data_IF_365329430525
#
_entry.id   IF_365329430525
#
_cell.length_a   1.000
_cell.length_b   1.000
_cell.length_c   1.000
_cell.angle_alpha   90.00
_cell.angle_beta   90.00
_cell.angle_gamma   90.00
#
_symmetry.space_group_name_H-M   'P 1'
#
loop_
_entity.id
_entity.type
_entity.pdbx_description
1 polymer ?
#
# COMPACT_ATOMS: atom_id res chain seq x y z
N UNK A 1 21.29 -18.84 29.71
CA UNK A 1 21.23 -18.47 28.49
C UNK A 1 21.07 -16.68 27.90
N UNK A 2 22.17 -15.75 27.97
CA UNK A 2 21.88 -14.85 27.99
C UNK A 2 21.75 -14.33 26.12
N UNK A 3 20.54 -13.96 25.86
CA UNK A 3 19.90 -13.82 24.16
C UNK A 3 20.88 -12.58 24.32
N UNK A 4 22.01 -12.33 23.41
CA UNK A 4 22.57 -11.04 22.95
C UNK A 4 21.82 -10.79 22.13
N UNK A 5 21.44 -8.95 22.48
CA UNK A 5 20.17 -8.95 21.59
C UNK A 5 21.06 -7.90 20.42
N UNK A 6 21.49 -8.87 19.21
CA UNK A 6 22.05 -7.89 18.23
C UNK A 6 21.45 -6.17 18.19
N UNK A 7 21.98 -5.28 18.68
CA UNK A 7 21.77 -3.79 18.12
C UNK A 7 20.95 -3.72 17.34
N UNK A 8 20.04 -3.48 16.43
CA UNK A 8 19.58 -3.19 15.02
C UNK A 8 20.14 -2.47 14.27
N UNK A 9 20.70 -2.09 12.96
CA UNK A 9 21.37 -1.33 12.50
C UNK A 9 20.86 0.13 12.44
N UNK A 10 21.96 1.13 12.79
CA UNK A 10 21.25 2.23 12.28
C UNK A 10 21.30 2.98 11.43
N UNK A 11 21.71 2.40 9.96
CA UNK A 11 21.12 2.70 8.59
C UNK A 11 19.72 2.08 8.73
N UNK A 12 18.63 0.96 9.32
CA UNK A 12 17.82 0.84 9.28
C UNK A 12 16.42 1.82 9.78
N UNK A 13 17.44 2.64 11.56
CA UNK A 13 16.80 3.55 12.11
C UNK A 13 16.53 4.78 10.88
N UNK A 14 17.45 5.15 10.09
CA UNK A 14 17.55 6.34 9.28
C UNK A 14 16.39 5.90 8.40
N UNK A 15 16.53 4.81 7.89
CA UNK A 15 15.74 4.22 6.69
C UNK A 15 14.04 4.60 7.25
N UNK A 16 13.73 3.94 7.96
CA UNK A 16 12.42 4.58 8.70
C UNK A 16 12.22 5.90 8.65
N UNK A 17 13.06 6.95 9.23
CA UNK A 17 12.68 8.08 9.59
C UNK A 17 12.73 8.87 8.34
N UNK A 18 13.63 8.70 7.33
CA UNK A 18 13.35 9.16 5.79
C UNK A 18 12.29 8.42 5.36
N UNK A 19 11.69 7.29 5.41
CA UNK A 19 10.55 6.99 5.09
C UNK A 19 9.19 7.51 4.91
N UNK A 20 9.53 7.53 6.43
CA UNK A 20 8.20 8.29 7.40
C UNK A 20 8.46 9.83 6.99
N UNK A 21 9.03 10.44 6.88
CA UNK A 21 9.21 11.94 6.55
C UNK A 21 8.62 11.80 4.61
N UNK A 22 9.37 11.42 4.16
CA UNK A 22 8.53 11.55 2.41
C UNK A 22 7.17 11.23 2.59
N UNK A 23 6.91 10.01 3.15
CA UNK A 23 5.44 9.54 3.00
C UNK A 23 4.24 10.38 3.72
N UNK A 24 4.63 10.30 4.54
CA UNK A 24 3.84 11.60 5.52
C UNK A 24 3.71 12.92 4.78
N UNK A 25 4.72 13.56 4.29
CA UNK A 25 4.78 14.74 3.46
C UNK A 25 3.71 14.24 2.23
N UNK A 26 3.87 13.34 1.73
CA UNK A 26 3.31 12.87 0.24
C UNK A 26 1.45 12.84 -0.04
N UNK A 27 1.34 12.40 1.65
CA UNK A 27 0.01 11.99 1.84
C UNK A 27 -0.48 13.16 2.21
N UNK A 28 -0.04 13.83 2.94
CA UNK A 28 -0.49 15.25 3.59
C UNK A 28 -0.93 16.26 2.16
N UNK A 29 0.20 16.05 1.39
CA UNK A 29 -0.07 17.03 0.02
C UNK A 29 -0.99 16.61 -0.75
N UNK A 30 -1.35 15.29 -0.86
CA UNK A 30 -2.30 14.40 -1.82
C UNK A 30 -3.71 14.80 -1.39
N UNK A 31 -4.09 14.28 -0.21
CA UNK A 31 -5.28 14.58 0.70
C UNK A 31 -5.62 16.16 0.59
N UNK A 32 -4.57 17.03 0.83
CA UNK A 32 -5.26 18.25 0.78
C UNK A 32 -5.14 19.14 -0.32
N UNK A 33 -4.33 18.57 -1.64
CA UNK A 33 -4.26 19.15 -3.37
C UNK A 33 -5.83 18.22 -3.40
N UNK A 34 -6.17 17.21 -2.89
CA UNK A 34 -7.32 16.72 -3.51
C UNK A 34 -9.09 17.28 -3.42
N UNK A 35 -8.69 17.69 -2.10
CA UNK A 35 -9.50 17.88 -0.91
C UNK A 35 -10.41 19.54 -1.30
N UNK A 36 -9.19 20.05 -1.46
CA UNK A 36 -9.36 21.80 -1.66
C UNK A 36 -9.18 22.23 -3.58
N UNK A 37 -8.80 21.09 -4.59
CA UNK A 37 -8.76 21.62 -6.36
C UNK A 37 -10.10 20.18 -6.68
N UNK A 38 -10.42 19.15 -6.74
CA UNK A 38 -10.97 18.64 -7.09
C UNK A 38 -12.44 19.04 -7.10
N UNK A 39 -12.54 19.42 -8.06
CA UNK A 39 -14.36 19.86 -8.23
C UNK A 39 -15.13 18.86 -8.29
N UNK A 40 -16.07 18.52 -6.90
CA UNK A 40 -17.23 17.75 -6.99
C UNK A 40 -18.41 18.08 -8.25
N UNK A 41 -19.07 17.49 -8.99
CA UNK A 41 -20.01 18.18 -9.84
C UNK A 41 -21.10 18.40 -8.78
N UNK A 42 -21.60 19.81 -9.79
CA UNK A 42 -22.82 20.13 -9.15
C UNK A 42 -24.10 18.74 -9.07
N UNK A 43 -23.89 17.52 -9.29
CA UNK A 43 -24.71 16.69 -9.64
C UNK A 43 -24.96 15.91 -8.36
N UNK A 44 -23.48 15.87 -7.79
CA UNK A 44 -23.09 15.27 -6.15
C UNK A 44 -23.67 16.07 -4.85
N UNK A 45 -24.19 17.36 -5.27
CA UNK A 45 -24.66 17.83 -4.14
C UNK A 45 -26.05 17.90 -4.01
N UNK A 46 -26.85 16.51 -4.01
CA UNK A 46 -28.07 16.52 -3.51
C UNK A 46 -27.99 16.71 -2.14
N UNK A 47 -28.78 17.78 -1.65
CA UNK A 47 -29.06 18.33 -0.32
C UNK A 47 -29.63 17.28 0.64
N UNK A 48 -30.25 16.06 0.06
CA UNK A 48 -31.09 14.94 0.55
C UNK A 48 -30.11 13.69 0.77
N UNK A 49 -28.79 13.90 0.63
CA UNK A 49 -27.94 13.46 0.64
C UNK A 49 -26.75 13.33 1.89
N UNK A 50 -27.79 12.59 3.01
CA UNK A 50 -26.86 12.38 3.96
C UNK A 50 -25.81 11.43 4.46
N UNK A 51 -25.15 10.75 3.44
CA UNK A 51 -24.44 10.04 2.95
C UNK A 51 -22.78 10.25 2.23
N UNK A 52 -23.17 10.86 1.61
CA UNK A 52 -21.82 11.74 0.85
C UNK A 52 -21.93 12.95 1.09
N UNK A 53 -20.95 13.77 2.26
CA UNK A 53 -21.19 15.31 1.54
C UNK A 53 -20.63 15.17 0.57
N UNK A 54 -20.53 16.91 0.09
CA UNK A 54 -20.40 17.78 -0.48
C UNK A 54 -19.20 18.81 -0.85
N UNK A 55 -18.70 19.12 -1.53
CA UNK A 55 -16.73 19.56 -1.51
C UNK A 55 -15.87 19.40 -1.03
N UNK A 56 -15.25 19.70 0.37
CA UNK A 56 -14.27 19.42 0.54
C UNK A 56 -14.78 17.66 0.96
N UNK A 57 -15.66 18.13 1.87
CA UNK A 57 -15.50 16.64 2.78
C UNK A 57 -15.60 15.33 1.65
N UNK A 58 -16.29 15.64 0.52
CA UNK A 58 -16.52 14.70 -0.21
C UNK A 58 -15.19 14.45 -1.07
N UNK A 59 -14.52 15.33 -1.33
CA UNK A 59 -13.55 14.93 -2.14
C UNK A 59 -12.14 14.28 -1.03
N UNK A 60 -12.31 15.00 -0.07
CA UNK A 60 -11.51 14.41 1.55
C UNK A 60 -11.72 12.82 0.97
N UNK A 61 -13.17 12.35 1.26
CA UNK A 61 -13.30 11.00 1.11
C UNK A 61 -13.32 10.23 -0.12
N UNK A 62 -12.94 10.73 -0.93
CA UNK A 62 -12.85 10.11 -2.27
C UNK A 62 -11.28 9.79 -2.56
N UNK A 63 -10.62 10.73 -1.89
CA UNK A 63 -8.97 10.62 -2.01
C UNK A 63 -8.77 9.30 -1.31
N UNK A 64 -8.84 9.28 0.44
CA UNK A 64 -9.01 8.35 1.33
C UNK A 64 -9.77 7.08 0.69
N UNK A 65 -10.66 6.85 -0.18
CA UNK A 65 -11.17 5.72 -1.15
C UNK A 65 -10.34 5.32 -1.69
N UNK A 66 -9.12 5.61 -2.64
CA UNK A 66 -8.30 5.15 -3.27
C UNK A 66 -7.14 4.19 -2.40
N UNK A 67 -7.03 2.98 -3.41
CA UNK A 67 -6.46 1.78 -2.53
C UNK A 67 -5.19 2.33 -2.33
N UNK A 68 -4.46 3.13 -3.25
CA UNK A 68 -3.04 3.96 -3.50
C UNK A 68 -3.23 4.61 -2.28
N UNK A 69 -3.83 5.47 -2.12
CA UNK A 69 -3.87 6.54 -0.56
C UNK A 69 -3.82 4.86 0.87
N UNK A 70 -4.83 4.14 0.53
CA UNK A 70 -5.18 3.33 2.06
C UNK A 70 -3.78 2.63 2.18
N UNK A 71 -2.97 1.77 1.38
CA UNK A 71 -1.60 1.12 0.90
C UNK A 71 -0.25 2.32 1.11
N UNK A 72 -0.34 3.33 1.24
CA UNK A 72 0.77 4.29 1.19
C UNK A 72 0.62 4.65 3.25
N UNK A 73 -0.75 4.70 3.44
CA UNK A 73 -1.15 4.63 4.62
C UNK A 73 -0.80 3.31 5.74
N UNK A 74 -0.84 2.27 4.87
CA UNK A 74 -0.36 1.38 5.09
C UNK A 74 1.18 1.22 5.83
N UNK A 75 2.05 1.61 5.02
CA UNK A 75 3.40 1.63 4.49
C UNK A 75 3.70 2.19 6.12
N UNK A 76 3.34 3.43 5.58
CA UNK A 76 3.83 4.86 7.05
C UNK A 76 3.32 4.15 8.46
N UNK A 77 1.90 3.37 8.66
CA UNK A 77 1.96 2.75 9.68
C UNK A 77 3.03 2.02 10.16
N UNK A 78 3.25 1.04 9.34
CA UNK A 78 4.42 0.18 9.23
C UNK A 78 5.68 0.45 9.86
N UNK A 79 6.41 1.65 8.82
CA UNK A 79 7.15 1.76 9.09
C UNK A 79 7.30 2.93 10.79
N UNK A 80 5.99 3.52 11.43
CA UNK A 80 5.97 4.31 12.50
C UNK A 80 6.06 3.19 13.94
N UNK A 81 5.56 1.85 13.57
CA UNK A 81 5.65 0.73 14.75
C UNK A 81 6.94 -0.21 14.73
N UNK A 82 7.85 0.12 13.04
CA UNK A 82 9.34 -0.27 13.19
C UNK A 82 9.53 0.13 13.95
N UNK A 83 9.50 1.54 14.02
CA UNK A 83 10.67 2.44 14.79
C UNK A 83 10.31 2.86 15.81
N UNK A 84 9.11 2.91 16.10
CA UNK A 84 8.37 2.56 17.88
C UNK A 84 9.42 1.05 18.23
N UNK A 85 9.13 -0.04 17.99
CA UNK A 85 9.69 -0.84 18.14
C UNK A 85 11.23 -1.30 18.12
N UNK A 86 12.20 -0.26 16.92
CA UNK A 86 13.59 0.05 17.33
C UNK A 86 13.99 0.68 18.53
N UNK A 87 12.88 1.47 19.43
CA UNK A 87 13.45 2.31 20.66
C UNK A 87 12.96 1.36 21.85
N UNK A 88 11.55 0.69 21.55
CA UNK A 88 10.92 0.30 22.87
C UNK A 88 10.69 -1.68 22.41
N UNK A 89 12.17 -2.09 22.40
CA UNK A 89 12.62 -3.83 22.07
C UNK A 89 10.98 -4.88 22.91
N UNK A 90 9.97 -4.43 23.20
CA UNK A 90 9.00 -4.99 23.73
C UNK A 90 7.88 -4.92 23.27
N UNK A 91 6.80 -3.66 22.41
CA UNK A 91 5.76 -3.43 22.57
C UNK A 91 5.27 -3.99 21.65
N UNK A 92 5.64 -4.41 20.94
CA UNK A 92 5.08 -4.98 19.39
C UNK A 92 5.67 -6.62 19.48
N UNK A 93 4.65 -7.44 19.13
CA UNK A 93 5.12 -9.12 19.12
C UNK A 93 5.85 -8.86 17.44
N UNK A 94 7.50 -9.69 17.47
CA UNK A 94 8.32 -9.31 16.12
C UNK A 94 7.37 -10.33 15.12
N UNK A 95 6.61 -11.37 15.17
CA UNK A 95 6.10 -12.03 14.57
C UNK A 95 4.92 -11.61 13.61
N UNK A 96 4.00 -10.49 14.73
CA UNK A 96 3.10 -9.67 14.07
C UNK A 96 3.62 -8.57 12.99
N UNK A 97 4.44 -8.34 13.85
CA UNK A 97 5.84 -7.10 12.77
C UNK A 97 5.93 -7.60 11.90
N UNK A 98 6.35 -9.03 11.61
CA UNK A 98 6.64 -9.41 9.99
C UNK A 98 5.79 -9.74 8.97
N UNK A 99 4.88 -10.14 9.71
CA UNK A 99 3.81 -10.30 8.84
C UNK A 99 2.79 -9.12 8.14
N UNK A 100 2.69 -8.09 8.91
CA UNK A 100 1.92 -6.66 8.52
C UNK A 100 3.58 -6.24 7.45
N UNK A 101 4.57 -6.27 7.65
CA UNK A 101 5.89 -6.09 6.64
C UNK A 101 4.97 -6.50 5.48
N UNK A 102 5.11 -7.71 5.33
CA UNK A 102 5.06 -9.02 4.37
C UNK A 102 3.88 -8.52 3.16
N UNK A 103 2.74 -8.09 4.46
CA UNK A 103 1.39 -7.82 3.85
C UNK A 103 1.13 -6.23 3.01
N UNK A 104 1.68 -5.14 3.65
CA UNK A 104 2.28 -4.17 3.43
C UNK A 104 3.01 -4.33 2.15
N UNK A 105 4.42 -4.49 2.09
CA UNK A 105 5.08 -4.90 0.67
C UNK A 105 4.29 -5.31 -0.44
N UNK A 106 3.49 -6.45 -0.31
CA UNK A 106 2.46 -7.32 -1.07
C UNK A 106 1.32 -5.84 -1.78
N UNK A 107 0.69 -5.66 -1.11
CA UNK A 107 -0.07 -4.33 -1.21
C UNK A 107 0.60 -2.95 -2.48
N UNK A 108 1.25 -2.32 -1.44
CA UNK A 108 2.73 -1.49 -2.21
C UNK A 108 3.18 -1.72 -3.33
N UNK A 109 3.31 -2.95 -3.71
CA UNK A 109 3.98 -3.62 -4.94
C UNK A 109 2.92 -3.60 -6.31
N UNK A 110 1.69 -4.09 -5.60
CA UNK A 110 0.29 -4.27 -6.54
C UNK A 110 0.27 -2.56 -7.14
N UNK A 111 0.14 -1.39 -5.75
CA UNK A 111 0.08 -0.60 -6.01
C UNK A 111 0.73 -0.09 -7.10
N UNK A 112 2.47 0.20 -7.17
CA UNK A 112 2.83 0.03 -8.22
C UNK A 112 2.89 -0.39 -9.43
N UNK A 113 2.73 -1.67 -9.64
CA UNK A 113 2.68 -2.55 -10.76
C UNK A 113 1.17 -1.85 -11.63
N UNK A 114 0.31 -1.86 -11.07
CA UNK A 114 -1.55 -1.58 -11.46
C UNK A 114 -0.76 -0.18 -12.08
N UNK A 115 0.03 0.79 -11.22
CA UNK A 115 -0.10 2.29 -11.50
C UNK A 115 0.80 2.77 -12.89
N UNK A 116 1.83 1.70 -13.06
CA UNK A 116 2.54 1.91 -13.82
C UNK A 116 2.34 0.98 -15.19
N UNK A 117 1.13 0.31 -15.26
CA UNK A 117 0.43 -0.67 -16.09
C UNK A 117 -0.01 -0.06 -16.84
N UNK A 118 -1.10 0.25 -16.20
CA UNK A 118 -2.62 1.28 -16.69
C UNK A 118 -2.77 2.24 -16.57
N UNK A 119 -2.26 3.46 -15.50
CA UNK A 119 -2.62 4.33 -14.99
C UNK A 119 -1.86 5.18 -15.54
N UNK A 120 -0.44 5.58 -15.49
CA UNK A 120 0.62 6.33 -15.60
C UNK A 120 0.33 6.89 -16.87
N UNK A 121 0.40 6.28 -18.48
CA UNK A 121 0.05 7.07 -19.48
C UNK A 121 -1.42 8.11 -19.36
N UNK A 122 -2.53 7.63 -18.73
CA UNK A 122 -4.12 8.48 -18.68
C UNK A 122 -3.14 9.94 -18.04
N UNK A 123 -2.39 9.74 -16.30
CA UNK A 123 -1.66 10.60 -16.16
C UNK A 123 -1.14 11.63 -16.57
N UNK A 124 -0.47 11.27 -17.62
CA UNK A 124 0.88 12.14 -18.00
C UNK A 124 0.18 12.60 -18.63
N UNK A 125 -0.86 12.08 -19.88
CA UNK A 125 -1.46 12.98 -20.60
C UNK A 125 -2.43 14.25 -20.43
N UNK A 126 -2.98 13.89 -19.18
CA UNK A 126 -4.32 14.79 -18.30
C UNK A 126 -3.43 15.84 -17.82
N UNK A 127 -2.19 15.62 -17.61
CA UNK A 127 -1.71 16.54 -16.48
C UNK A 127 -0.92 18.06 -17.39
N UNK A 128 -1.76 19.51 -16.76
CA UNK A 128 -1.41 20.63 -17.21
C UNK A 128 0.12 20.90 -16.85
N UNK A 129 1.17 20.70 -17.41
CA UNK A 129 2.75 21.11 -16.89
C UNK A 129 2.27 22.67 -16.77
N UNK A 130 1.95 23.47 -17.10
CA UNK A 130 1.90 24.85 -17.21
C UNK A 130 1.20 25.78 -15.79
N UNK A 131 0.07 24.75 -15.14
CA UNK A 131 -0.76 25.07 -14.02
C UNK A 131 0.55 24.27 -12.97
N UNK A 132 0.88 24.86 -11.61
CA UNK A 132 1.83 24.90 -10.82
C UNK A 132 1.02 23.70 -9.45
N UNK A 133 -0.29 23.70 -9.95
CA UNK A 133 -1.01 23.07 -8.84
C UNK A 133 -1.10 21.77 -9.26
N UNK A 134 -1.06 21.30 -10.84
CA UNK A 134 -1.16 20.02 -11.47
C UNK A 134 0.50 19.44 -11.42
N UNK A 135 1.05 20.30 -11.81
CA UNK A 135 2.58 20.13 -11.83
C UNK A 135 3.48 19.47 -10.03
N UNK A 136 2.78 19.84 -8.85
CA UNK A 136 2.81 19.31 -8.02
C UNK A 136 1.72 18.01 -7.37
N UNK A 137 0.68 18.03 -7.79
CA UNK A 137 0.12 16.87 -7.78
C UNK A 137 1.01 15.80 -8.46
N UNK A 138 1.49 15.95 -9.96
CA UNK A 138 2.08 15.09 -10.79
C UNK A 138 3.32 14.75 -9.87
N UNK A 139 4.65 15.63 -9.57
CA UNK A 139 5.29 15.05 -8.67
C UNK A 139 5.13 14.27 -7.67
N UNK A 140 3.84 14.61 -6.62
CA UNK A 140 3.25 13.97 -5.80
C UNK A 140 3.17 12.58 -5.83
N UNK A 141 2.81 12.24 -7.15
CA UNK A 141 2.14 10.99 -7.92
C UNK A 141 3.43 10.23 -7.92
N UNK A 142 4.49 10.65 -7.97
CA UNK A 142 5.59 9.87 -7.62
C UNK A 142 6.56 9.25 -6.45
N UNK A 143 5.83 10.31 -5.32
CA UNK A 143 6.13 9.92 -4.43
C UNK A 143 5.40 8.71 -3.59
N UNK A 144 4.27 8.94 -4.30
CA UNK A 144 3.28 7.81 -3.68
C UNK A 144 3.38 6.13 -4.31
N UNK A 145 3.64 6.85 -5.90
CA UNK A 145 3.66 5.55 -6.72
C UNK A 145 5.11 5.07 -7.10
N UNK A 146 6.11 5.96 -6.69
CA UNK A 146 7.52 5.15 -6.89
C UNK A 146 8.76 5.02 -5.80
N UNK A 147 8.53 6.12 -5.08
CA UNK A 147 9.30 6.35 -3.98
C UNK A 147 8.93 5.23 -2.75
N UNK A 148 7.58 5.28 -2.01
CA UNK A 148 7.18 4.70 -1.37
C UNK A 148 7.19 2.94 -1.68
N UNK A 149 6.79 2.65 -2.96
CA UNK A 149 7.23 1.44 -3.16
C UNK A 149 8.38 1.08 -3.31
N UNK A 150 9.47 1.30 -3.36
CA UNK A 150 10.86 1.18 -3.20
C UNK A 150 11.57 1.19 -2.11
N UNK A 151 10.84 2.40 -0.98
CA UNK A 151 11.56 2.22 0.31
C UNK A 151 11.10 0.74 0.95
N UNK A 152 9.68 0.38 0.86
CA UNK A 152 9.21 -0.67 1.58
C UNK A 152 9.23 -1.91 0.80
N UNK A 153 9.43 -1.97 -0.69
CA UNK A 153 10.28 -3.23 -1.22
C UNK A 153 11.83 -3.21 -0.49
N UNK A 154 12.27 -1.94 -0.76
CA UNK A 154 14.21 -2.30 -0.16
C UNK A 154 14.33 -2.52 0.77
N UNK A 155 13.74 -1.87 1.89
CA UNK A 155 13.31 -2.46 3.55
C UNK A 155 13.00 -3.65 3.63
N UNK A 156 11.97 -4.03 2.59
CA UNK A 156 11.72 -6.06 2.92
C UNK A 156 12.82 -6.88 2.45
N UNK A 157 13.49 -6.59 1.33
CA UNK A 157 14.28 -7.24 0.94
C UNK A 157 15.50 -7.16 1.68
N UNK A 158 16.00 -6.06 2.30
CA UNK A 158 17.11 -6.00 3.31
C UNK A 158 16.64 -6.74 5.03
N UNK A 159 15.87 -6.37 4.95
CA UNK A 159 15.53 -6.97 6.68
C UNK A 159 14.89 -8.21 6.73
N UNK A 160 14.45 -8.86 5.71
CA UNK A 160 13.89 -10.59 5.16
C UNK A 160 15.25 -11.67 6.27
N UNK A 161 14.33 -12.65 6.09
CA UNK A 161 15.56 -13.73 6.64
C UNK A 161 15.63 -14.02 8.17
N UNK A 162 15.04 -13.26 8.97
CA UNK A 162 15.22 -13.28 10.28
C UNK A 162 14.35 -14.43 11.13
N UNK A 163 13.36 -15.05 10.46
CA UNK A 163 12.58 -15.78 10.75
C UNK A 163 12.42 -16.79 9.70
N UNK A 164 12.02 -18.30 9.81
CA UNK A 164 12.25 -19.04 8.83
C UNK A 164 10.31 -19.07 9.04
N UNK A 165 9.44 -19.11 7.98
CA UNK A 165 8.58 -19.31 7.28
C UNK A 165 7.63 -20.90 7.00
N UNK A 166 7.22 -21.72 8.33
CA UNK A 166 6.80 -23.25 7.51
C UNK A 166 5.49 -22.49 7.01
N UNK A 167 5.78 -23.29 5.97
CA UNK A 167 3.90 -23.58 4.37
C UNK A 167 2.90 -23.40 5.41
N UNK A 168 2.76 -24.58 6.33
CA UNK A 168 1.56 -24.66 6.82
C UNK A 168 1.11 -23.03 7.82
N UNK A 169 2.17 -23.09 8.68
CA UNK A 169 1.91 -21.22 9.33
C UNK A 169 1.87 -20.37 8.31
N UNK A 170 2.37 -20.35 7.08
CA UNK A 170 1.91 -19.20 6.30
C UNK A 170 0.40 -19.16 5.61
N UNK A 171 0.14 -20.62 4.74
CA UNK A 171 -1.22 -20.62 4.35
C UNK A 171 -2.42 -20.03 5.60
N UNK A 172 -1.96 -20.98 6.89
CA UNK A 172 -2.95 -20.79 7.71
C UNK A 172 -3.31 -19.31 8.47
N UNK A 173 -2.41 -18.49 8.67
CA UNK A 173 -1.99 -17.50 9.27
C UNK A 173 -1.73 -16.16 8.44
N UNK A 174 -0.81 -16.50 7.70
CA UNK A 174 -0.03 -15.16 6.89
C UNK A 174 -0.90 -14.89 5.70
N UNK A 175 -1.27 -16.09 4.83
CA UNK A 175 -2.38 -16.35 3.78
C UNK A 175 -3.61 -14.98 4.00
N UNK A 176 -4.36 -15.72 5.07
CA UNK A 176 -5.49 -15.45 5.12
C UNK A 176 -5.53 -13.46 5.70
N UNK A 177 -4.19 -13.41 6.65
CA UNK A 177 -4.22 -11.82 6.53
C UNK A 177 -3.86 -10.89 6.06
N UNK A 178 -2.76 -11.86 4.91
CA UNK A 178 -2.70 -11.03 3.82
C UNK A 178 -3.78 -10.71 2.65
N UNK A 179 -4.64 -11.34 2.59
CA UNK A 179 -5.63 -11.50 1.65
C UNK A 179 -7.02 -11.06 1.51
N UNK A 180 -7.29 -10.95 3.10
CA UNK A 180 -8.41 -9.93 3.93
C UNK A 180 -8.62 -8.72 3.34
N UNK A 181 -7.79 -7.65 3.34
CA UNK A 181 -7.58 -6.67 3.03
C UNK A 181 -8.17 -6.30 1.76
N UNK A 182 -7.83 -7.13 0.84
CA UNK A 182 -8.03 -7.24 -0.52
C UNK A 182 -9.37 -7.18 -0.74
N UNK A 183 -10.19 -8.22 -0.14
CA UNK A 183 -11.60 -8.61 0.06
C UNK A 183 -12.51 -6.95 1.12
N UNK A 184 -12.29 -7.34 1.91
CA UNK A 184 -12.33 -5.90 2.53
C UNK A 184 -12.13 -4.49 1.81
N UNK A 185 -11.23 -4.09 0.98
CA UNK A 185 -11.51 -3.52 0.54
C UNK A 185 -11.94 -3.47 -0.91
N UNK A 186 -12.39 -4.25 -1.47
CA UNK A 186 -13.37 -4.66 -2.56
C UNK A 186 -14.64 -4.47 -2.23
N UNK A 187 -15.00 -4.79 -1.12
CA UNK A 187 -16.32 -4.98 -0.59
C UNK A 187 -16.87 -3.49 0.03
N UNK A 188 -15.74 -2.91 0.91
CA UNK A 188 -15.35 -1.24 0.57
C UNK A 188 -16.32 -0.16 -0.36
N UNK A 189 -15.43 -0.41 -1.58
CA UNK A 189 -15.61 -0.27 -2.99
C UNK A 189 -17.43 -0.14 -3.43
N UNK A 190 -17.37 -1.71 -3.73
CA UNK A 190 -18.68 -2.07 -4.37
C UNK A 190 -20.12 -1.52 -3.20
N UNK A 191 -19.44 -1.02 -2.00
CA UNK A 191 -20.85 -0.81 -1.19
C UNK A 191 -20.87 0.62 -1.54
N UNK A 192 -19.80 1.80 -1.37
CA UNK A 192 -19.66 2.83 -1.74
C UNK A 192 -20.36 3.46 -2.81
N UNK A 193 -19.76 2.36 -3.87
CA UNK A 193 -20.01 2.66 -5.67
C UNK A 193 -21.95 2.51 -5.92
N UNK A 194 -22.32 1.45 -4.95
CA UNK A 194 -24.01 1.32 -4.80
C UNK A 194 -24.20 2.47 -4.42
N UNK A 195 -24.10 2.83 -3.11
CA UNK A 195 -24.35 3.97 -2.53
C UNK A 195 -24.65 5.47 -2.86
N UNK A 196 -23.50 5.62 -3.58
CA UNK A 196 -23.22 7.09 -4.36
C UNK A 196 -23.90 6.85 -6.26
N UNK A 197 -23.55 5.51 -6.44
CA UNK A 197 -24.59 5.82 -7.04
C UNK A 197 -25.81 5.71 -7.88
N UNK A 198 -26.78 4.98 -6.53
CA UNK A 198 -27.54 5.70 -6.69
C UNK A 198 -28.39 6.51 -6.33
N UNK A 199 -27.68 7.53 -5.46
CA UNK A 199 -28.07 9.07 -5.21
C UNK A 199 -27.66 9.64 -6.38
N UNK A 200 -26.86 9.68 -7.00
CA UNK A 200 -25.89 10.56 -8.01
C UNK A 200 -26.55 9.68 -9.20
N UNK A 201 -27.54 10.16 -9.79
CA UNK A 201 -28.26 9.62 -11.17
C UNK A 201 -27.13 10.32 -12.50
N UNK A 202 -26.48 10.38 -12.32
CA UNK A 202 -25.39 11.36 -13.24
C UNK A 202 -23.85 10.66 -12.22
N UNK A 203 -22.84 10.31 -13.87
CA UNK A 203 -21.37 10.05 -13.72
C UNK A 203 -20.75 8.87 -12.82
N UNK A 204 -21.02 7.53 -12.73
CA UNK A 204 -20.37 6.35 -12.11
C UNK A 204 -19.33 6.52 -11.96
N UNK A 205 -18.30 7.44 -12.65
CA UNK A 205 -16.79 7.76 -12.31
C UNK A 205 -16.62 8.42 -10.70
N UNK A 206 -17.18 8.86 -9.90
CA UNK A 206 -17.17 9.32 -8.69
C UNK A 206 -17.62 8.47 -7.74
N UNK A 207 -18.25 7.51 -7.98
CA UNK A 207 -18.91 6.14 -6.99
C UNK A 207 -17.91 5.10 -7.15
N UNK A 208 -16.99 5.26 -7.87
CA UNK A 208 -15.62 4.18 -8.19
C UNK A 208 -14.37 4.96 -7.91
N UNK A 209 -13.79 4.08 -7.40
CA UNK A 209 -12.01 5.23 -7.18
C UNK A 209 -11.21 4.57 -8.92
N UNK A 210 -11.87 3.81 -8.97
CA UNK A 210 -11.08 3.33 -10.50
C UNK A 210 -12.04 2.43 -11.20
N UNK A 211 -11.89 3.29 -12.60
CA UNK A 211 -12.92 2.72 -13.33
C UNK A 211 -13.00 1.01 -13.69
N UNK A 212 -12.11 0.34 -13.49
CA UNK A 212 -12.20 -1.10 -13.33
C UNK A 212 -12.60 -1.95 -12.10
N UNK A 213 -13.14 -1.12 -11.05
CA UNK A 213 -13.79 -1.30 -10.11
C UNK A 213 -15.24 -1.28 -10.20
N UNK A 214 -15.66 -0.28 -11.37
CA UNK A 214 -17.07 -0.59 -11.49
C UNK A 214 -18.02 -1.22 -11.65
N UNK A 215 -18.53 -2.10 -11.24
CA UNK A 215 -19.46 -3.37 -11.80
C UNK A 215 -20.53 -2.53 -12.09
N UNK A 216 -21.19 -1.48 -12.18
CA UNK A 216 -22.61 -1.35 -13.05
C UNK A 216 -21.68 -1.27 -14.62
N UNK A 217 -21.05 -0.51 -14.84
CA UNK A 217 -20.54 -0.03 -16.48
C UNK A 217 -20.30 -1.84 -17.10
N UNK A 218 -19.37 -2.45 -16.54
CA UNK A 218 -19.12 -3.76 -17.25
C UNK A 218 -18.99 -5.05 -15.80
N UNK A 219 -19.66 -5.95 -15.79
CA UNK A 219 -19.33 -7.02 -14.80
C UNK A 219 -18.19 -8.24 -15.48
N UNK A 220 -18.53 -7.97 -16.81
CA UNK A 220 -17.52 -9.14 -17.31
C UNK A 220 -15.89 -8.28 -16.70
N UNK A 221 -15.30 -7.30 -17.47
CA UNK A 221 -13.91 -6.28 -16.98
C UNK A 221 -13.80 -6.53 -15.71
N UNK A 222 -15.09 -6.12 -14.98
CA UNK A 222 -14.63 -6.34 -13.31
C UNK A 222 -14.09 -7.18 -12.87
N UNK A 223 -14.97 -8.59 -13.25
CA UNK A 223 -14.35 -10.13 -12.43
C UNK A 223 -12.70 -10.21 -13.47
N UNK A 224 -12.87 -9.54 -14.97
CA UNK A 224 -10.93 -10.01 -15.38
C UNK A 224 -10.26 -9.24 -14.69
N UNK A 225 -10.09 -8.26 -14.51
CA UNK A 225 -9.29 -7.29 -13.62
C UNK A 225 -9.30 -7.71 -12.08
N UNK A 226 -10.52 -8.05 -11.31
CA UNK A 226 -10.12 -8.34 -10.14
C UNK A 226 -9.49 -9.91 -10.26
N UNK A 227 -9.56 -10.76 -11.54
CA UNK A 227 -8.80 -11.81 -11.18
C UNK A 227 -7.47 -11.69 -11.72
N UNK A 228 -6.83 -10.84 -12.41
CA UNK A 228 -5.92 -10.05 -12.87
C UNK A 228 -5.33 -9.75 -11.37
N UNK A 229 -6.00 -8.98 -10.49
CA UNK A 229 -5.27 -8.81 -9.18
C UNK A 229 -4.85 -9.73 -8.05
N UNK A 230 -5.88 -10.41 -8.49
CA UNK A 230 -6.01 -12.20 -7.30
C UNK A 230 -4.14 -12.57 -7.77
N UNK A 231 -4.48 -12.83 -9.11
CA UNK A 231 -3.34 -13.83 -9.26
C UNK A 231 -1.82 -12.72 -9.22
N UNK A 232 -1.86 -11.55 -9.66
CA UNK A 232 -0.58 -10.81 -9.09
C UNK A 232 -0.38 -11.00 -7.52
N UNK A 233 -1.36 -10.81 -6.85
CA UNK A 233 -1.58 -10.93 -5.24
C UNK A 233 -0.90 -12.54 -4.88
N UNK A 234 -0.80 -13.17 -5.60
CA UNK A 234 -0.32 -15.01 -5.12
C UNK A 234 0.98 -14.90 -5.84
N UNK A 235 1.17 -14.64 -7.06
CA UNK A 235 2.20 -14.09 -7.68
C UNK A 235 3.48 -13.59 -6.57
N UNK A 236 3.03 -12.53 -5.75
CA UNK A 236 3.81 -11.76 -5.09
C UNK A 236 4.26 -12.38 -3.56
N UNK A 237 2.67 -12.99 -3.09
CA UNK A 237 2.91 -13.46 -2.58
C UNK A 237 3.97 -14.27 -2.12
N UNK A 238 4.51 -16.02 -2.90
CA UNK A 238 5.19 -16.81 -3.45
C UNK A 238 6.47 -16.17 -3.60
N UNK A 239 6.75 -14.71 -4.65
CA UNK A 239 7.82 -14.36 -4.61
C UNK A 239 8.55 -13.89 -3.00
N UNK A 240 7.50 -13.07 -2.52
CA UNK A 240 8.12 -12.38 -1.32
C UNK A 240 8.59 -13.52 0.12
N UNK A 241 7.61 -14.70 -0.25
CA UNK A 241 7.58 -15.78 0.62
C UNK A 241 8.47 -16.73 0.26
N UNK A 242 8.99 -16.70 -0.76
CA UNK A 242 10.19 -17.69 -1.19
C UNK A 242 11.61 -17.01 -1.01
N UNK A 243 11.63 -15.42 -1.24
CA UNK A 243 13.05 -14.57 -0.74
C UNK A 243 13.13 -14.80 0.67
N UNK A 244 12.26 -14.55 1.38
CA UNK A 244 12.20 -14.54 2.94
C UNK A 244 12.97 -15.94 3.29
N UNK A 245 12.37 -17.01 2.90
CA UNK A 245 12.77 -17.93 3.22
C UNK A 245 14.60 -18.49 3.06
N UNK A 246 14.73 -18.34 1.85
CA UNK A 246 15.73 -18.61 0.94
C UNK A 246 17.19 -17.44 1.46
N UNK A 247 16.58 -16.57 2.07
CA UNK A 247 17.51 -15.44 3.13
C UNK A 247 17.78 -16.23 4.67
N UNK A 248 16.89 -16.62 5.26
CA UNK A 248 17.12 -17.55 6.19
C UNK A 248 17.98 -18.65 6.26
N UNK A 249 18.03 -19.55 4.99
CA UNK A 249 18.49 -20.32 4.69
C UNK A 249 19.86 -19.75 4.78
N UNK A 250 20.50 -18.62 3.96
CA UNK A 250 21.55 -18.24 3.09
C UNK A 250 21.95 -17.82 4.64
N UNK A 251 21.26 -16.91 5.70
CA UNK A 251 22.17 -16.40 6.86
C UNK A 251 22.89 -17.55 8.06
N UNK A 252 22.07 -18.68 8.00
CA UNK A 252 22.03 -19.96 8.95
C UNK A 252 23.33 -20.51 8.34
N UNK A 253 23.53 -21.08 6.72
CA UNK A 253 24.59 -21.50 6.28
C UNK A 253 25.96 -20.21 6.70
N UNK A 254 25.81 -19.24 6.49
CA UNK A 254 27.20 -18.31 7.05
C UNK A 254 26.91 -18.79 8.22
N UNK A 255 26.18 -18.80 9.29
CA UNK A 255 26.50 -18.93 10.57
C UNK A 255 27.41 -20.24 11.12
N UNK A 256 26.78 -21.64 10.42
CA UNK A 256 27.62 -22.41 10.59
C UNK A 256 28.93 -23.17 9.75
N UNK A 257 29.54 -21.63 8.78
CA UNK A 257 31.00 -21.97 7.93
C UNK A 257 31.39 -21.38 9.47
N UNK A 258 32.87 -22.18 10.30
CA UNK A 258 33.74 -21.15 10.72
C UNK A 258 34.56 -20.65 10.27
N UNK A 259 34.69 -19.18 10.32
CA UNK A 259 35.91 -18.28 10.12
C UNK A 259 37.15 -19.26 9.47
N UNK A 260 37.39 -18.84 8.53
CA UNK A 260 38.86 -19.31 7.85
C UNK A 260 39.76 -18.62 8.77
N UNK A 261 39.96 -19.40 10.04
CA UNK A 261 41.33 -18.40 10.33
C UNK A 261 42.59 -18.05 9.54
N UNK A 262 42.84 -16.92 9.04
CA UNK A 262 43.77 -16.37 7.83
C UNK A 262 45.18 -16.67 8.77
N UNK A 263 45.76 -17.42 8.62
CA UNK A 263 47.23 -17.67 8.96
C UNK A 263 48.04 -16.60 8.22
#
# INVERSE_FOLDING_TARGET
MTTVTKQKPIWARNWMIGAILVISSALIISIVVDALTSTTPAAVTNPHNLWYPTGFGANFWNSLSTFTIQTNIMVLSFFILALINYFNKKRFPTINQGRFKFSATIYITITFVIFWSSLFKKIINNTDFHDSVALLSFINTFLLHLFTPLAMVGYYLLTSGSVKWAVKSSLIKTLPMAISYLFIYLAYVLIKGTFVGQVVNQEVEYSYPYFFLNIKADVGMFFIYFSIILVLFFVLFLIYYYYNNYLYQYKQRKLKTPAKKSK
#
